data_IF_189064387067
#
_entry.id   IF_189064387067
#
_cell.length_a   1.000
_cell.length_b   1.000
_cell.length_c   1.000
_cell.angle_alpha   90.00
_cell.angle_beta   90.00
_cell.angle_gamma   90.00
#
_symmetry.space_group_name_H-M   'P 1'
#
loop_
_entity.id
_entity.type
_entity.pdbx_description
1 polymer ?
#
# COMPACT_ATOMS: atom_id res chain seq x y z
N UNK A 1 19.04 -7.89 -12.21
CA UNK A 1 18.80 -6.73 -12.15
C UNK A 1 19.01 -6.25 -10.83
N UNK A 2 19.20 -5.17 -10.28
CA UNK A 2 19.63 -4.45 -8.89
C UNK A 2 18.69 -4.75 -8.81
N UNK A 3 18.65 -4.91 -6.77
CA UNK A 3 17.68 -5.03 -5.87
C UNK A 3 17.21 -3.51 -5.68
N UNK A 4 16.11 -3.39 -5.80
CA UNK A 4 15.09 -2.33 -5.23
C UNK A 4 14.40 -2.44 -4.35
N UNK A 5 14.49 -1.76 -3.08
CA UNK A 5 13.20 -1.62 -1.67
C UNK A 5 12.04 -0.51 -2.26
N UNK A 6 11.18 -1.53 -2.18
CA UNK A 6 9.92 -1.10 -2.82
C UNK A 6 8.67 -1.09 -1.88
N UNK A 7 8.04 -0.31 -2.06
CA UNK A 7 6.84 0.37 -0.48
C UNK A 7 5.41 0.12 -1.61
N UNK A 8 4.33 -0.92 -1.54
CA UNK A 8 2.89 -0.76 -2.44
C UNK A 8 1.71 -0.82 -1.09
N UNK A 9 1.53 0.36 -1.41
CA UNK A 9 -0.10 0.78 -0.30
C UNK A 9 -0.85 0.43 -0.99
N UNK A 10 -1.95 -0.31 -0.45
CA UNK A 10 -2.94 -1.47 -0.90
C UNK A 10 -2.37 -2.58 -1.60
N UNK A 11 -1.44 -2.83 -0.82
CA UNK A 11 -1.04 -4.52 -1.38
C UNK A 11 -1.62 -5.37 -0.92
N UNK A 12 -2.57 -5.32 0.19
CA UNK A 12 -3.57 -6.78 0.34
C UNK A 12 -4.76 -6.48 -0.85
N UNK A 13 -4.51 -5.13 -2.02
CA UNK A 13 -5.55 -5.10 -2.41
C UNK A 13 -5.67 -5.78 -3.54
N UNK A 14 -7.03 -5.92 -4.44
CA UNK A 14 -6.72 -7.08 -6.02
C UNK A 14 -5.44 -6.74 -6.73
N UNK A 15 -5.55 -5.35 -6.78
CA UNK A 15 -4.14 -4.53 -7.82
C UNK A 15 -2.83 -5.16 -7.23
N UNK A 16 -2.68 -4.47 -5.64
CA UNK A 16 -1.54 -4.39 -5.25
C UNK A 16 -1.26 -6.05 -4.30
N UNK A 17 -2.01 -6.98 -4.50
CA UNK A 17 -1.49 -8.65 -4.41
C UNK A 17 -0.83 -8.89 -5.42
N UNK A 18 -1.09 -8.74 -6.64
CA UNK A 18 -0.49 -9.37 -8.57
C UNK A 18 0.99 -8.77 -8.33
N UNK A 19 0.76 -6.99 -8.32
CA UNK A 19 2.05 -6.61 -8.39
C UNK A 19 3.14 -6.48 -6.97
N UNK A 20 2.60 -6.88 -5.68
CA UNK A 20 3.63 -6.97 -4.51
C UNK A 20 4.37 -8.92 -5.16
N UNK A 21 3.27 -9.88 -5.34
CA UNK A 21 3.77 -11.10 -6.19
C UNK A 21 4.96 -10.78 -7.39
N UNK A 22 4.79 -9.96 -8.50
CA UNK A 22 5.26 -10.10 -9.65
C UNK A 22 6.79 -9.35 -9.60
N UNK A 23 6.85 -8.42 -8.18
CA UNK A 23 7.80 -7.30 -7.76
C UNK A 23 9.01 -8.23 -7.31
N UNK A 24 8.21 -8.91 -6.02
CA UNK A 24 9.33 -10.35 -5.62
C UNK A 24 9.81 -10.96 -6.41
N UNK A 25 8.98 -11.90 -7.36
CA UNK A 25 9.10 -12.62 -8.08
C UNK A 25 10.42 -12.17 -9.28
N UNK A 26 10.61 -11.28 -9.34
CA UNK A 26 11.70 -9.86 -9.71
C UNK A 26 13.19 -9.77 -9.26
N UNK A 27 13.15 -10.00 -7.53
CA UNK A 27 14.07 -9.71 -6.71
C UNK A 27 14.62 -8.95 -6.15
N UNK A 28 12.90 -8.16 -6.05
CA UNK A 28 12.93 -6.85 -5.17
C UNK A 28 12.37 -7.32 -3.79
N UNK A 29 12.89 -6.43 -3.14
CA UNK A 29 12.51 -6.27 -1.82
C UNK A 29 11.13 -5.57 -1.05
N UNK A 30 10.24 -6.47 -1.73
CA UNK A 30 8.87 -5.20 -1.54
C UNK A 30 7.71 -5.33 0.29
N UNK A 31 7.65 -4.22 0.28
CA UNK A 31 7.14 -4.36 1.77
C UNK A 31 5.53 -3.60 0.88
N UNK A 32 4.45 -4.46 1.71
CA UNK A 32 3.27 -4.13 1.33
C UNK A 32 2.71 -2.66 2.62
N UNK A 33 2.02 -1.90 2.51
CA UNK A 33 1.23 -1.51 3.23
C UNK A 33 -0.26 -1.12 3.50
N UNK A 34 -1.14 -1.78 4.13
CA UNK A 34 -2.01 -1.45 4.07
C UNK A 34 -2.93 -1.40 5.63
N UNK A 35 -4.60 -1.11 5.68
CA UNK A 35 -4.91 -0.85 7.09
C UNK A 35 -5.26 -1.87 7.98
N UNK A 36 -4.88 -3.51 7.84
CA UNK A 36 -5.96 -4.16 8.57
C UNK A 36 -3.98 -4.69 8.99
N UNK A 37 -4.64 -5.67 10.48
CA UNK A 37 -3.41 -6.21 11.27
C UNK A 37 -2.92 -7.53 10.37
N UNK A 38 -1.82 -7.95 10.09
CA UNK A 38 -1.38 -9.02 9.67
C UNK A 38 0.35 -9.64 10.51
N UNK A 39 0.16 -10.98 10.75
CA UNK A 39 1.80 -11.33 10.95
C UNK A 39 3.08 -11.48 9.75
N UNK A 40 2.75 -10.84 8.48
CA UNK A 40 3.71 -10.86 7.51
C UNK A 40 4.99 -10.09 7.78
N UNK A 41 6.16 -10.59 7.65
CA UNK A 41 7.34 -9.63 7.85
C UNK A 41 7.63 -9.11 7.20
N UNK A 42 7.35 -8.79 5.92
CA UNK A 42 7.17 -7.47 4.50
C UNK A 42 5.82 -6.74 4.64
N UNK A 43 5.34 -6.14 5.75
CA UNK A 43 4.03 -5.49 6.00
C UNK A 43 3.90 -4.78 6.92
N UNK A 44 3.73 -3.48 6.69
CA UNK A 44 3.35 -1.99 7.56
C UNK A 44 1.75 -2.08 7.49
N UNK A 45 1.62 -2.09 8.68
CA UNK A 45 0.07 -1.78 9.13
C UNK A 45 -0.07 0.34 9.08
N UNK A 46 -0.53 1.09 7.99
CA UNK A 46 -0.80 2.54 7.97
C UNK A 46 -2.12 2.75 7.29
N UNK A 47 -2.46 3.53 7.75
CA UNK A 47 -3.95 4.32 7.09
C UNK A 47 -3.26 5.45 6.23
N UNK A 48 -3.48 5.09 5.20
CA UNK A 48 -2.56 6.88 3.72
C UNK A 48 -3.34 7.67 4.28
N UNK A 49 -4.50 7.96 4.33
CA UNK A 49 -5.43 8.96 4.72
C UNK A 49 -4.97 9.81 6.24
N UNK A 50 -4.07 9.17 7.28
CA UNK A 50 -3.49 9.52 8.23
C UNK A 50 -2.09 9.92 8.37
N UNK A 51 -2.31 11.22 8.30
CA UNK A 51 -0.54 12.00 7.86
C UNK A 51 0.32 11.51 8.48
N UNK A 52 -0.33 11.27 10.05
CA UNK A 52 1.08 10.68 10.82
C UNK A 52 1.55 9.40 10.78
N UNK A 53 0.51 8.73 10.31
CA UNK A 53 0.95 7.28 10.28
C UNK A 53 1.54 7.16 8.98
N UNK A 54 1.33 7.58 7.76
CA UNK A 54 2.08 7.63 6.16
C UNK A 54 3.52 8.28 7.02
N UNK A 55 3.73 9.40 7.01
CA UNK A 55 4.86 10.17 7.77
C UNK A 55 6.03 8.62 8.96
N UNK A 56 5.19 8.23 9.63
CA UNK A 56 6.47 7.47 10.21
C UNK A 56 6.57 6.32 9.71
N UNK A 57 6.00 5.82 8.53
CA UNK A 57 6.53 4.79 7.60
C UNK A 57 7.52 4.93 6.88
N UNK A 58 7.16 6.36 6.30
CA UNK A 58 8.50 7.24 5.17
C UNK A 58 9.79 7.63 6.00
N UNK A 59 9.63 7.68 7.09
CA UNK A 59 10.63 8.46 8.21
C UNK A 59 11.43 7.17 8.66
N UNK A 60 11.10 6.43 9.04
CA UNK A 60 11.12 5.03 9.58
C UNK A 60 12.05 4.35 8.36
N UNK A 61 11.82 4.23 6.78
CA UNK A 61 12.15 3.67 6.15
C UNK A 61 12.54 4.09 4.87
N UNK A 62 13.67 4.01 4.46
CA UNK A 62 14.03 4.41 2.73
C UNK A 62 13.43 3.28 1.93
N UNK A 63 12.91 4.15 1.16
CA UNK A 63 12.36 3.02 -0.56
C UNK A 63 12.46 3.74 -1.95
N UNK A 64 13.49 2.96 -2.67
CA UNK A 64 13.93 3.73 -3.82
C UNK A 64 12.37 3.78 -4.62
N UNK A 65 11.45 3.39 -4.59
CA UNK A 65 9.78 3.24 -5.43
C UNK A 65 8.97 3.18 -4.27
N UNK A 66 7.59 4.13 -4.81
CA UNK A 66 6.28 3.83 -4.09
C UNK A 66 5.48 3.84 -5.13
N UNK A 67 4.81 2.42 -4.89
CA UNK A 67 3.63 2.27 -5.80
C UNK A 67 2.56 2.56 -5.14
N UNK A 68 1.02 3.70 -5.03
CA UNK A 68 0.13 4.11 -4.25
C UNK A 68 -0.89 3.51 -4.93
N UNK A 69 -1.64 2.61 -4.46
CA UNK A 69 -2.34 2.04 -5.37
C UNK A 69 -3.50 1.77 -3.67
N UNK A 70 -3.53 2.00 -2.63
CA UNK A 70 -4.42 2.07 -2.17
C UNK A 70 -5.37 3.20 -1.97
N UNK A 71 -6.99 3.08 -2.94
CA UNK A 71 -8.13 3.42 -3.02
C UNK A 71 -9.05 2.60 -2.63
N UNK A 72 -10.20 3.52 -2.62
CA UNK A 72 -11.56 3.20 -2.65
C UNK A 72 -11.89 2.81 -3.89
N UNK A 73 -12.21 1.22 -4.36
CA UNK A 73 -12.49 1.89 -5.62
C UNK A 73 -14.54 1.46 -5.87
N UNK A 74 -15.13 1.71 -6.59
CA UNK A 74 -16.53 1.40 -7.09
C UNK A 74 -17.07 3.11 -7.41
N UNK A 75 -17.78 2.67 -8.82
CA UNK A 75 -18.79 4.15 -9.20
C UNK A 75 -19.85 4.24 -8.15
N UNK A 76 -20.36 2.80 -7.90
CA UNK A 76 -21.54 3.76 -7.02
C UNK A 76 -20.77 4.04 -5.61
N UNK A 77 -19.91 3.49 -5.13
CA UNK A 77 -19.91 4.38 -4.02
C UNK A 77 -18.87 5.99 -4.32
N UNK A 78 -18.30 5.79 -5.47
CA UNK A 78 -18.14 7.54 -5.60
C UNK A 78 -18.53 8.33 -6.05
N UNK A 79 -20.04 8.07 -6.53
CA UNK A 79 -21.52 8.48 -6.93
C UNK A 79 -22.30 9.14 -5.33
N UNK A 80 -22.08 7.66 -4.97
CA UNK A 80 -23.64 7.97 -4.21
C UNK A 80 -23.16 8.01 -2.40
N UNK A 81 -21.97 7.64 -1.97
CA UNK A 81 -21.18 8.08 -1.15
C UNK A 81 -19.71 8.85 -0.81
N UNK A 82 -19.65 9.91 -1.90
CA UNK A 82 -18.17 10.71 -2.04
C UNK A 82 -17.87 11.14 -0.79
N UNK A 83 -18.61 11.54 0.34
CA UNK A 83 -18.44 12.67 1.35
C UNK A 83 -17.36 11.92 2.60
N UNK A 84 -17.68 10.04 1.96
CA UNK A 84 -17.44 8.84 2.96
C UNK A 84 -16.46 8.15 2.45
N UNK A 85 -16.18 8.27 1.06
CA UNK A 85 -15.24 7.34 0.24
C UNK A 85 -14.07 6.98 0.76
N UNK A 86 -13.43 8.15 1.18
CA UNK A 86 -11.61 7.78 1.70
C UNK A 86 -11.69 7.36 3.28
N UNK A 87 -12.99 6.60 4.22
CA UNK A 87 -12.97 6.93 5.14
C UNK A 87 -13.04 5.24 5.05
N UNK A 88 -13.39 4.23 4.26
CA UNK A 88 -13.26 2.95 4.14
C UNK A 88 -11.82 2.23 4.53
#
# INVERSE_FOLDING_TARGET
METNRILVTGGAGFIGTNLVNELNNRGHEVISCDVYNTEHENYLRCNVGEYRQLEKVLENNTFDHVYHLAAEYGRWNGEDFYESLWKT
#
